data_IF_612096190048
#
_entry.id   IF_612096190048
#
_cell.length_a   1.000
_cell.length_b   1.000
_cell.length_c   1.000
_cell.angle_alpha   90.00
_cell.angle_beta   90.00
_cell.angle_gamma   90.00
#
_symmetry.space_group_name_H-M   'P 1'
#
loop_
_entity.id
_entity.type
_entity.pdbx_description
1 polymer ?
#
# COMPACT_ATOMS: atom_id res chain seq x y z
N UNK A 1 -11.53 -43.87 20.98
CA UNK A 1 -10.15 -43.38 20.22
C UNK A 1 -10.99 -42.74 19.01
N UNK A 2 -10.94 -41.38 19.34
CA UNK A 2 -11.26 -40.20 18.45
C UNK A 2 -11.31 -40.27 16.95
N UNK A 3 -12.01 -40.68 15.77
CA UNK A 3 -11.91 -40.53 14.27
C UNK A 3 -12.78 -39.33 13.98
N UNK A 4 -12.60 -38.22 14.61
CA UNK A 4 -13.86 -36.90 13.55
C UNK A 4 -12.57 -35.83 13.10
N UNK A 5 -11.39 -36.13 12.71
CA UNK A 5 -10.63 -34.90 12.17
C UNK A 5 -10.51 -35.66 10.44
N UNK A 6 -10.47 -36.20 9.62
CA UNK A 6 -10.53 -36.93 8.47
C UNK A 6 -11.83 -36.48 7.51
N UNK A 7 -12.67 -36.26 8.11
CA UNK A 7 -13.94 -35.39 7.05
C UNK A 7 -13.98 -33.88 6.51
N UNK A 8 -13.65 -32.99 7.75
CA UNK A 8 -13.13 -31.82 7.15
C UNK A 8 -12.82 -31.77 6.40
N UNK A 9 -11.05 -31.59 6.57
CA UNK A 9 -9.73 -31.82 5.57
C UNK A 9 -10.16 -32.62 3.95
N UNK A 10 -11.58 -33.67 4.01
CA UNK A 10 -11.71 -34.48 3.08
C UNK A 10 -12.63 -32.80 1.96
N UNK A 11 -13.63 -32.50 2.99
CA UNK A 11 -14.75 -31.86 2.86
C UNK A 11 -13.83 -30.28 2.14
N UNK A 12 -13.30 -30.25 2.98
CA UNK A 12 -12.36 -28.84 1.95
C UNK A 12 -11.36 -29.16 1.41
N UNK A 13 -10.67 -30.26 1.44
CA UNK A 13 -10.05 -30.46 -0.46
C UNK A 13 -11.42 -30.79 -1.56
N UNK A 14 -12.20 -31.23 -1.16
CA UNK A 14 -13.27 -31.16 -1.93
C UNK A 14 -13.73 -29.48 -2.56
N UNK A 15 -14.10 -29.11 -1.30
CA UNK A 15 -14.61 -27.50 -1.75
C UNK A 15 -13.65 -27.01 -2.40
N UNK A 16 -11.89 -26.65 -2.09
CA UNK A 16 -10.85 -26.01 -2.97
C UNK A 16 -10.61 -26.34 -4.18
N UNK A 17 -11.34 -27.69 -4.81
CA UNK A 17 -10.44 -28.69 -5.90
C UNK A 17 -11.97 -28.25 -6.42
N UNK A 18 -12.57 -27.31 -6.46
CA UNK A 18 -13.60 -26.61 -7.50
C UNK A 18 -12.61 -25.39 -7.98
N UNK A 19 -12.33 -25.76 -9.05
CA UNK A 19 -11.46 -24.84 -9.51
C UNK A 19 -11.43 -23.26 -9.73
N UNK A 20 -12.83 -23.13 -10.12
CA UNK A 20 -13.68 -21.34 -9.61
C UNK A 20 -13.14 -20.61 -8.76
N UNK A 21 -12.55 -21.57 -7.37
CA UNK A 21 -12.65 -20.67 -6.10
C UNK A 21 -10.97 -20.48 -6.34
N UNK A 22 -10.10 -21.92 -6.43
CA UNK A 22 -8.46 -21.74 -6.88
C UNK A 22 -7.72 -20.84 -7.29
N UNK A 23 -8.16 -20.61 -8.55
CA UNK A 23 -8.08 -19.59 -10.06
C UNK A 23 -8.63 -18.19 -9.00
N UNK A 24 -9.29 -17.79 -8.76
CA UNK A 24 -10.21 -16.86 -7.97
C UNK A 24 -9.01 -16.58 -6.69
N UNK A 25 -8.78 -17.15 -6.30
CA UNK A 25 -7.94 -16.93 -4.68
C UNK A 25 -6.37 -16.51 -5.30
N UNK A 26 -6.04 -17.03 -6.33
CA UNK A 26 -4.53 -17.18 -6.88
C UNK A 26 -4.55 -15.41 -7.53
N UNK A 27 -5.87 -15.54 -8.48
CA UNK A 27 -5.71 -14.34 -8.73
C UNK A 27 -5.82 -12.68 -8.12
N UNK A 28 -6.45 -13.40 -6.90
CA UNK A 28 -6.70 -12.01 -5.63
C UNK A 28 -5.34 -11.72 -5.30
N UNK A 29 -4.78 -12.72 -4.85
CA UNK A 29 -3.44 -12.54 -3.92
C UNK A 29 -2.17 -12.11 -5.15
N UNK A 30 -2.22 -12.38 -6.41
CA UNK A 30 -1.55 -12.27 -7.33
C UNK A 30 -1.82 -10.72 -7.71
N UNK A 31 -3.17 -10.13 -7.36
CA UNK A 31 -3.29 -9.09 -7.51
C UNK A 31 -2.87 -7.78 -6.28
N UNK A 32 -3.09 -8.49 -5.76
CA UNK A 32 -2.65 -7.80 -4.20
C UNK A 32 -1.15 -7.48 -4.13
N UNK A 33 -0.50 -8.63 -4.18
CA UNK A 33 0.84 -8.66 -4.25
C UNK A 33 1.83 -7.19 -5.49
N UNK A 34 0.87 -7.56 -6.78
CA UNK A 34 0.93 -6.81 -7.85
C UNK A 34 0.73 -5.11 -7.47
N UNK A 35 -0.36 -5.06 -6.90
CA UNK A 35 -0.73 -3.79 -6.88
C UNK A 35 0.24 -3.24 -5.61
N UNK A 36 0.99 -3.68 -4.68
CA UNK A 36 2.18 -3.27 -3.82
C UNK A 36 3.53 -3.33 -4.63
N UNK A 37 3.33 -4.05 -5.56
CA UNK A 37 4.61 -3.27 -6.58
C UNK A 37 4.49 -2.17 -7.24
N UNK A 38 3.07 -1.88 -7.90
CA UNK A 38 2.76 -0.19 -8.77
C UNK A 38 2.75 0.48 -7.80
N UNK A 39 2.32 0.46 -6.65
CA UNK A 39 1.75 1.42 -5.35
C UNK A 39 3.41 1.94 -5.26
N UNK A 40 4.36 1.16 -4.71
CA UNK A 40 5.77 1.45 -4.37
C UNK A 40 6.45 2.03 -5.80
N UNK A 41 6.33 1.72 -6.96
CA UNK A 41 6.99 2.32 -7.80
C UNK A 41 6.54 3.86 -8.08
N UNK A 42 5.29 3.87 -7.59
CA UNK A 42 4.43 5.52 -7.85
C UNK A 42 4.85 5.91 -6.88
N UNK A 43 4.80 5.59 -5.45
CA UNK A 43 5.80 6.23 -4.14
C UNK A 43 6.57 6.52 -4.27
N UNK A 44 7.63 5.81 -4.94
CA UNK A 44 9.00 5.80 -4.45
C UNK A 44 9.87 6.19 -5.43
N UNK A 45 9.41 6.18 -6.69
CA UNK A 45 9.85 6.87 -8.44
C UNK A 45 8.96 8.19 -8.60
N UNK A 46 7.91 7.67 -9.17
CA UNK A 46 7.02 9.00 -10.17
C UNK A 46 6.89 9.85 -8.60
N UNK A 47 6.16 9.97 -7.43
CA UNK A 47 6.22 10.80 -6.61
C UNK A 47 7.57 12.06 -6.19
N UNK A 48 8.32 10.95 -6.10
CA UNK A 48 9.33 12.45 -5.81
C UNK A 48 10.19 12.87 -7.07
N UNK A 49 10.02 12.30 -8.31
CA UNK A 49 10.39 13.23 -9.50
C UNK A 49 9.22 14.16 -10.00
N UNK A 50 7.98 13.66 -9.66
CA UNK A 50 6.78 14.43 -9.63
C UNK A 50 6.94 16.17 -8.64
N UNK A 51 7.26 15.45 -7.26
CA UNK A 51 7.41 16.71 -6.32
C UNK A 51 8.96 17.71 -6.89
N UNK A 52 9.67 16.96 -7.49
CA UNK A 52 11.10 18.26 -7.73
C UNK A 52 10.13 19.06 -9.00
N UNK A 53 9.62 18.32 -9.70
CA UNK A 53 8.86 19.29 -10.55
C UNK A 53 8.00 19.67 -10.51
N UNK A 54 7.07 19.94 -9.81
CA UNK A 54 5.82 21.00 -9.55
C UNK A 54 5.69 21.46 -8.09
N UNK A 55 7.29 21.18 -7.02
CA UNK A 55 7.75 22.01 -6.08
C UNK A 55 6.75 21.67 -4.69
N UNK A 56 5.50 20.75 -5.03
CA UNK A 56 4.47 20.79 -4.09
C UNK A 56 4.72 18.85 -3.95
N UNK A 57 4.62 18.19 -2.49
CA UNK A 57 4.58 17.35 -2.18
C UNK A 57 3.59 16.24 -2.01
N UNK A 58 2.42 17.75 -1.35
CA UNK A 58 0.87 16.73 -2.05
C UNK A 58 -0.29 17.72 -2.17
N UNK A 59 -1.07 17.75 -2.78
CA UNK A 59 -2.09 18.81 -2.82
C UNK A 59 -3.11 18.21 -1.96
N UNK A 60 -3.00 17.78 -1.01
CA UNK A 60 -4.18 17.23 0.02
C UNK A 60 -4.23 17.94 1.13
N UNK A 61 -3.94 19.26 0.88
CA UNK A 61 -4.07 20.68 2.14
C UNK A 61 -5.43 21.35 1.27
N UNK A 62 -5.51 21.22 0.61
CA UNK A 62 -6.41 22.36 -0.35
C UNK A 62 -7.60 22.09 0.22
N UNK A 63 -7.91 22.88 1.23
CA UNK A 63 -9.05 23.20 2.32
C UNK A 63 -9.72 24.66 1.53
N UNK A 64 -11.60 24.60 0.97
CA UNK A 64 -11.97 25.68 0.95
C UNK A 64 -12.78 25.59 1.90
N UNK A 65 -12.86 26.93 2.60
CA UNK A 65 -13.59 27.18 3.77
C UNK A 65 -15.09 28.11 3.52
N UNK A 66 -15.82 27.18 3.86
CA UNK A 66 -17.47 27.45 3.29
C UNK A 66 -18.10 28.16 4.57
N UNK A 67 -18.02 28.66 5.39
CA UNK A 67 -18.27 28.97 6.29
C UNK A 67 -16.70 30.12 7.12
N UNK A 68 -16.64 31.56 6.90
CA UNK A 68 -16.41 32.01 8.13
C UNK A 68 -16.40 32.25 9.40
N UNK A 69 -15.02 31.81 10.33
CA UNK A 69 -15.48 32.17 11.63
C UNK A 69 -16.37 33.41 11.82
N UNK A 70 -17.15 33.38 12.15
CA UNK A 70 -18.22 34.39 12.45
C UNK A 70 -17.69 35.03 13.87
N UNK A 71 -16.17 35.53 13.79
CA UNK A 71 -15.82 36.50 15.46
C UNK A 71 -16.78 37.82 15.71
N UNK A 72 -17.65 37.09 16.35
CA UNK A 72 -18.59 38.09 16.72
C UNK A 72 -18.74 37.94 17.96
N UNK A 73 -17.73 38.04 18.78
CA UNK A 73 -18.54 38.08 20.71
C UNK A 73 -18.58 39.68 21.12
N UNK A 74 -19.57 39.21 21.95
CA UNK A 74 -20.06 40.21 22.93
C UNK A 74 -20.45 38.90 24.21
N UNK A 75 -20.21 37.79 24.06
CA UNK A 75 -20.97 36.83 25.05
C UNK A 75 -19.98 35.49 25.06
N UNK A 76 -19.22 35.14 25.74
CA UNK A 76 -17.96 34.50 25.41
C UNK A 76 -18.19 33.20 25.31
N UNK A 77 -19.20 32.04 24.38
CA UNK A 77 -19.14 30.92 24.42
C UNK A 77 -18.73 30.50 22.31
N UNK A 78 -17.25 29.71 22.63
CA UNK A 78 -16.53 29.38 21.50
C UNK A 78 -17.32 28.09 21.21
N UNK A 79 -18.18 28.29 20.00
CA UNK A 79 -18.57 26.75 19.34
C UNK A 79 -18.01 26.57 18.23
N UNK A 80 -16.60 25.91 18.57
CA UNK A 80 -16.01 25.84 17.17
C UNK A 80 -16.63 24.69 16.15
N UNK A 81 -17.19 25.20 15.53
CA UNK A 81 -17.62 24.22 14.50
C UNK A 81 -17.30 25.01 12.76
N UNK A 82 -16.24 25.17 12.65
CA UNK A 82 -15.60 25.55 11.18
C UNK A 82 -15.76 24.47 10.89
N UNK A 83 -16.95 23.74 9.56
CA UNK A 83 -16.88 23.34 8.60
C UNK A 83 -15.90 23.50 7.34
N UNK A 84 -14.95 22.88 7.29
CA UNK A 84 -14.08 22.67 5.91
C UNK A 84 -14.85 21.61 5.26
N UNK A 85 -14.79 22.15 3.82
CA UNK A 85 -14.46 21.32 2.56
C UNK A 85 -13.06 20.93 2.33
N UNK A 86 -12.67 19.76 2.80
CA UNK A 86 -11.31 19.32 2.23
C UNK A 86 -11.53 18.66 1.03
N UNK A 87 -11.51 19.55 -0.06
CA UNK A 87 -11.31 18.80 -1.39
C UNK A 87 -10.25 18.35 -1.82
N UNK A 88 -9.14 18.83 -1.33
CA UNK A 88 -7.50 18.44 -1.61
C UNK A 88 -7.47 16.68 -1.64
N UNK A 89 -7.89 16.70 -0.57
CA UNK A 89 -7.73 14.96 -0.47
C UNK A 89 -8.46 13.96 -1.85
N UNK A 90 -9.28 14.41 -2.14
CA UNK A 90 -10.28 13.89 -2.93
C UNK A 90 -9.33 14.08 -4.56
N UNK A 91 -8.58 15.23 -4.86
CA UNK A 91 -8.23 15.33 -5.91
C UNK A 91 -6.89 15.01 -5.68
N UNK A 92 -6.22 14.29 -4.52
CA UNK A 92 -5.13 13.97 -4.73
C UNK A 92 -5.63 12.40 -4.84
N UNK A 93 -6.51 11.76 -4.21
CA UNK A 93 -6.09 10.31 -4.58
C UNK A 93 -6.98 10.10 -5.98
N UNK A 94 -7.51 11.37 -6.98
CA UNK A 94 -7.69 10.78 -8.01
C UNK A 94 -6.57 11.20 -9.19
N UNK A 95 -5.74 12.09 -8.74
CA UNK A 95 -4.28 12.06 -9.13
C UNK A 95 -3.21 10.95 -9.22
N UNK A 96 -3.62 10.06 -7.87
CA UNK A 96 -2.89 9.36 -7.87
C UNK A 96 -3.12 8.05 -8.42
N UNK A 97 -4.49 7.74 -8.11
CA UNK A 97 -4.95 6.53 -9.04
C UNK A 97 -5.23 6.57 -10.75
N UNK A 98 -4.33 7.98 -11.59
CA UNK A 98 -4.19 8.15 -12.74
C UNK A 98 -2.41 7.70 -12.62
N UNK A 99 -2.22 8.14 -11.62
CA UNK A 99 -0.72 7.79 -11.76
C UNK A 99 0.02 6.41 -11.60
N UNK A 100 -1.33 5.62 -11.08
CA UNK A 100 -1.36 4.16 -10.75
C UNK A 100 -1.35 3.57 -11.77
N UNK A 101 -2.60 3.75 -12.42
CA UNK A 101 -3.30 3.55 -14.08
C UNK A 101 -1.60 3.58 -14.94
N UNK A 102 -1.44 5.19 -15.15
CA UNK A 102 -0.46 5.33 -15.90
C UNK A 102 0.81 4.48 -16.18
N UNK A 103 1.19 4.04 -14.45
CA UNK A 103 2.21 2.84 -14.48
C UNK A 103 1.83 1.86 -14.73
N UNK A 104 0.68 0.92 -14.47
CA UNK A 104 0.71 -0.08 -14.92
C UNK A 104 0.43 -0.28 -16.51
N UNK A 105 0.16 0.85 -17.08
CA UNK A 105 -0.12 0.78 -18.69
C UNK A 105 1.65 0.74 -19.05
N UNK A 106 2.19 1.54 -18.55
CA UNK A 106 4.09 1.05 -18.75
C UNK A 106 4.56 0.14 -18.87
N UNK A 107 4.23 -0.65 -17.49
CA UNK A 107 4.89 -1.87 -17.63
C UNK A 107 4.07 -3.23 -18.32
N UNK A 108 2.81 -3.12 -18.17
CA UNK A 108 2.17 -4.20 -19.87
C UNK A 108 3.00 -3.67 -20.68
N UNK A 109 2.86 -2.14 -21.12
CA UNK A 109 3.54 -1.91 -22.95
C UNK A 109 4.95 -2.40 -22.91
N UNK A 110 6.23 -2.35 -21.52
CA UNK A 110 7.44 -3.07 -21.31
C UNK A 110 7.67 -4.24 -21.43
N UNK A 111 6.47 -5.11 -21.00
CA UNK A 111 6.48 -6.65 -21.37
C UNK A 111 6.12 -6.81 -22.82
N UNK A 112 5.01 -6.11 -23.33
CA UNK A 112 4.44 -6.70 -24.58
C UNK A 112 5.79 -6.62 -25.72
N UNK A 113 6.47 -5.36 -25.38
CA UNK A 113 7.52 -4.83 -26.11
C UNK A 113 8.51 -5.78 -25.88
N UNK A 114 8.99 -6.32 -25.02
CA UNK A 114 9.96 -7.16 -24.86
C UNK A 114 9.44 -8.46 -25.34
N UNK A 115 8.40 -8.88 -25.15
CA UNK A 115 7.83 -10.63 -25.65
C UNK A 115 7.65 -10.23 -27.06
N UNK A 116 7.50 -9.54 -27.70
CA UNK A 116 7.17 -9.13 -29.59
C UNK A 116 8.88 -9.24 -30.22
N UNK A 117 9.72 -8.77 -29.01
CA UNK A 117 11.28 -8.80 -29.62
C UNK A 117 11.96 -9.97 -29.62
N UNK A 118 11.98 -10.65 -28.28
CA UNK A 118 11.99 -12.13 -28.48
C UNK A 118 11.33 -13.27 -29.11
N UNK A 119 10.01 -12.88 -29.46
CA UNK A 119 8.81 -13.47 -30.98
C UNK A 119 10.13 -13.18 -32.02
N UNK A 120 10.01 -12.11 -32.32
CA UNK A 120 11.18 -11.79 -33.62
C UNK A 120 12.37 -12.37 -33.96
N UNK A 121 13.44 -12.49 -32.74
CA UNK A 121 14.68 -13.12 -32.07
C UNK A 121 14.66 -14.64 -32.97
N UNK A 122 13.39 -15.37 -32.10
CA UNK A 122 12.81 -16.62 -32.11
C UNK A 122 12.70 -17.25 -33.42
N UNK A 123 11.80 -16.26 -34.19
CA UNK A 123 11.55 -16.32 -35.26
C UNK A 123 13.02 -16.35 -36.83
N UNK A 124 13.65 -15.88 -36.48
CA UNK A 124 14.84 -15.42 -37.04
C UNK A 124 16.16 -16.77 -36.67
N UNK A 125 16.07 -17.75 -35.80
CA UNK A 125 16.80 -18.74 -35.82
C UNK A 125 15.64 -20.59 -35.39
N UNK A 126 15.70 -20.71 -36.82
CA UNK A 126 14.51 -21.68 -36.83
C UNK A 126 14.55 -23.00 -35.88
N UNK A 127 15.40 -22.96 -34.58
CA UNK A 127 15.90 -24.13 -34.37
C UNK A 127 15.44 -24.13 -31.93
N UNK A 128 14.70 -23.07 -31.65
CA UNK A 128 14.59 -22.47 -30.51
C UNK A 128 13.29 -22.34 -30.16
N UNK A 129 12.30 -22.89 -30.69
CA UNK A 129 11.16 -23.41 -30.53
C UNK A 129 10.62 -24.12 -28.92
N UNK A 130 11.32 -23.75 -27.82
CA UNK A 130 10.98 -24.01 -26.63
C UNK A 130 9.09 -24.56 -26.42
N UNK A 131 8.84 -25.71 -26.58
CA UNK A 131 7.51 -25.88 -26.43
C UNK A 131 6.57 -25.29 -25.65
N UNK A 132 5.16 -24.40 -25.93
CA UNK A 132 4.92 -23.84 -25.68
C UNK A 132 4.44 -24.48 -24.18
N UNK A 133 4.34 -25.72 -23.82
CA UNK A 133 4.63 -25.75 -22.43
C UNK A 133 5.95 -25.52 -21.72
N UNK A 134 6.63 -25.75 -22.44
CA UNK A 134 8.15 -24.66 -21.26
C UNK A 134 7.59 -23.47 -21.11
N UNK A 135 7.19 -22.36 -21.65
CA UNK A 135 7.12 -20.98 -21.73
C UNK A 135 5.53 -20.98 -20.95
N UNK A 136 4.82 -22.04 -21.11
CA UNK A 136 3.78 -21.98 -19.79
C UNK A 136 4.20 -22.32 -18.25
N UNK A 137 5.27 -23.33 -18.30
CA UNK A 137 6.14 -23.44 -16.87
C UNK A 137 6.41 -22.70 -16.51
N UNK A 138 7.32 -21.83 -17.01
CA UNK A 138 8.61 -21.06 -16.49
C UNK A 138 7.10 -19.54 -16.70
N UNK A 139 6.25 -19.37 -17.05
CA UNK A 139 5.69 -18.26 -16.50
C UNK A 139 4.88 -18.94 -14.84
N UNK A 140 4.25 -19.78 -15.02
CA UNK A 140 3.91 -20.97 -13.87
C UNK A 140 4.68 -20.50 -12.74
N UNK A 141 5.95 -21.11 -13.14
CA UNK A 141 7.20 -21.18 -12.10
C UNK A 141 7.22 -19.29 -11.71
N UNK A 142 7.54 -18.60 -12.78
CA UNK A 142 7.47 -16.81 -12.37
C UNK A 142 6.59 -16.23 -11.76
N UNK A 143 5.38 -17.20 -11.56
CA UNK A 143 4.22 -16.25 -11.11
C UNK A 143 3.96 -16.98 -9.85
N UNK A 144 4.46 -18.33 -9.20
CA UNK A 144 4.84 -19.07 -8.67
C UNK A 144 5.49 -18.29 -7.50
N UNK A 145 7.40 -18.01 -8.14
CA UNK A 145 7.78 -17.45 -7.53
C UNK A 145 7.42 -16.00 -6.49
N UNK A 146 7.07 -15.42 -7.80
CA UNK A 146 6.07 -13.91 -7.17
C UNK A 146 5.37 -14.51 -5.96
N UNK A 147 4.00 -15.77 -5.77
CA UNK A 147 3.85 -15.69 -5.05
C UNK A 147 4.53 -16.51 -3.29
N UNK A 148 5.32 -16.84 -3.67
CA UNK A 148 6.31 -17.50 -3.05
C UNK A 148 7.47 -16.13 -1.81
N UNK A 149 7.58 -14.88 -2.71
CA UNK A 149 8.01 -13.49 -2.65
C UNK A 149 6.68 -12.79 -2.01
N UNK A 150 5.95 -12.96 -2.41
CA UNK A 150 4.41 -12.17 -1.39
C UNK A 150 4.10 -12.51 -0.08
N UNK A 151 4.19 -14.14 -0.24
CA UNK A 151 3.92 -15.17 1.09
C UNK A 151 4.90 -14.00 2.20
N UNK A 152 6.31 -13.91 1.84
CA UNK A 152 7.19 -13.59 2.58
C UNK A 152 7.43 -11.75 2.91
N UNK A 153 7.34 -11.41 1.92
CA UNK A 153 7.12 -9.67 1.87
C UNK A 153 5.71 -9.62 2.42
N UNK A 154 4.47 -10.16 2.45
CA UNK A 154 3.51 -9.47 3.63
C UNK A 154 4.10 -10.01 5.38
N UNK A 155 4.51 -11.38 5.78
CA UNK A 155 5.43 -11.68 6.98
C UNK A 155 6.46 -10.17 7.19
N UNK A 156 7.26 -9.62 5.90
CA UNK A 156 8.51 -8.91 6.83
C UNK A 156 7.64 -7.69 6.95
N UNK A 157 6.83 -7.12 6.10
CA UNK A 157 5.92 -5.95 6.16
C UNK A 157 5.14 -5.95 7.68
N UNK A 158 4.33 -7.19 8.09
CA UNK A 158 3.59 -7.33 9.01
C UNK A 158 4.47 -7.13 10.41
N UNK A 159 6.19 -7.31 10.22
CA UNK A 159 6.91 -7.67 11.25
C UNK A 159 7.39 -6.23 11.57
N UNK A 160 7.65 -5.35 10.47
CA UNK A 160 8.19 -3.93 10.22
C UNK A 160 7.20 -3.10 10.35
N UNK A 161 5.80 -3.33 10.52
CA UNK A 161 4.67 -2.29 10.67
C UNK A 161 4.29 -2.78 12.62
N UNK A 162 4.40 -3.97 13.22
CA UNK A 162 4.80 -4.14 14.38
C UNK A 162 5.66 -3.17 14.95
N UNK A 163 6.93 -3.73 14.43
CA UNK A 163 8.20 -2.81 15.16
C UNK A 163 8.07 -1.15 15.19
N UNK A 164 7.59 -0.90 14.20
CA UNK A 164 7.08 0.60 14.12
C UNK A 164 6.07 1.20 15.14
N UNK A 165 4.78 0.03 15.31
CA UNK A 165 4.16 0.53 16.17
C UNK A 165 4.58 0.34 17.86
N UNK A 166 5.13 -0.71 17.88
CA UNK A 166 6.31 -0.46 19.27
C UNK A 166 7.05 0.82 19.78
N UNK A 167 7.68 1.08 18.49
CA UNK A 167 8.64 2.55 18.71
C UNK A 167 7.58 3.69 18.94
N UNK A 168 6.74 3.65 18.15
CA UNK A 168 5.58 4.99 18.28
C UNK A 168 4.98 5.15 19.73
N UNK A 169 4.48 3.55 20.09
CA UNK A 169 4.43 3.36 21.84
C UNK A 169 4.88 4.01 22.63
N UNK A 170 7.05 3.44 22.62
CA UNK A 170 7.99 4.22 23.38
C UNK A 170 8.40 5.40 23.13
N UNK A 171 8.02 6.02 22.19
CA UNK A 171 8.02 7.52 21.34
C UNK A 171 7.01 7.99 22.45
N UNK A 172 5.88 7.87 22.44
CA UNK A 172 4.78 8.55 22.98
C UNK A 172 4.77 8.62 25.02
N UNK A 173 5.76 7.12 24.90
CA UNK A 173 5.52 7.44 26.73
C UNK A 173 7.26 7.87 27.29
N UNK A 174 7.79 8.25 26.14
CA UNK A 174 9.11 8.91 26.32
C UNK A 174 8.55 10.77 26.18
N UNK A 175 7.45 11.07 25.30
CA UNK A 175 7.26 12.07 25.18
C UNK A 175 5.82 12.66 26.68
N UNK A 176 5.17 11.56 27.23
CA UNK A 176 4.67 12.02 28.69
C UNK A 176 5.03 12.33 29.42
N UNK A 177 6.47 11.21 29.69
CA UNK A 177 7.68 11.73 30.71
C UNK A 177 8.16 12.88 30.86
N UNK A 178 8.72 13.15 29.80
CA UNK A 178 9.31 14.69 29.45
C UNK A 178 8.08 15.86 29.90
N UNK A 179 7.05 15.54 29.41
CA UNK A 179 5.99 16.83 29.96
C UNK A 179 5.99 16.30 31.44
N UNK A 180 5.62 15.64 32.08
CA UNK A 180 5.73 15.57 33.58
C UNK A 180 6.83 15.91 34.31
N UNK A 181 7.82 15.69 33.54
CA UNK A 181 9.46 16.29 34.32
C UNK A 181 9.19 17.93 34.11
N UNK A 182 9.06 18.61 32.78
CA UNK A 182 8.51 19.85 32.68
C UNK A 182 7.83 20.41 33.42
N UNK A 183 6.27 20.03 33.80
CA UNK A 183 5.66 20.40 34.51
C UNK A 183 6.04 20.32 36.09
N UNK A 184 6.69 19.03 36.57
CA UNK A 184 7.77 19.45 38.04
C UNK A 184 8.60 20.31 38.03
N UNK A 185 9.23 20.35 36.94
CA UNK A 185 9.90 21.50 36.95
C UNK A 185 9.69 23.32 37.08
N UNK A 186 8.56 23.14 36.55
CA UNK A 186 7.80 24.77 36.24
C UNK A 186 7.12 24.40 38.36
N UNK A 187 6.65 23.66 38.67
CA UNK A 187 6.20 23.59 40.02
C UNK A 187 7.38 23.78 40.80
N UNK A 188 7.94 23.12 40.74
CA UNK A 188 9.42 23.62 41.70
C UNK A 188 10.02 24.21 41.82
N UNK A 189 9.90 25.63 40.52
CA UNK A 189 10.24 27.24 40.18
C UNK A 189 9.21 28.25 41.01
N UNK A 190 8.16 27.62 40.41
CA UNK A 190 6.69 28.63 41.22
C UNK A 190 7.04 28.71 42.32
N UNK A 191 6.82 27.38 43.35
CA UNK A 191 7.73 27.46 45.05
C UNK A 191 8.34 27.77 45.28
N UNK A 192 9.37 28.45 44.35
CA UNK A 192 10.67 28.61 45.24
C UNK A 192 11.10 30.31 45.38
N UNK A 193 9.59 31.35 44.30
CA UNK A 193 9.63 32.53 44.59
C UNK A 193 8.91 33.28 45.74
#
# INVERSE_FOLDING_TARGET
>A
MTKKGRSFLKEFKTFIARGNVLDLAVAVVIGTAFNKIVTSFVNDLIMPALCLLTGKASFADLKWCVKEAITLTEDGEVLDQSTYIIYGAFLQAVIDFLLIAFSVFIMIKVVNNVRKKLEQVTEALPGLKKSPEEIAAEEAALAAAAAEAATKAEAEQAALEKAAAVQNAEIAAAETLHEIRELITIISKQSRG
#
